data_IF_990073615581
#
_entry.id   IF_990073615581
#
_cell.length_a   1.000
_cell.length_b   1.000
_cell.length_c   1.000
_cell.angle_alpha   90.00
_cell.angle_beta   90.00
_cell.angle_gamma   90.00
#
_symmetry.space_group_name_H-M   'P 1'
#
loop_
_entity.id
_entity.type
_entity.pdbx_description
1 polymer ?
#
# COMPACT_ATOMS: atom_id res chain seq x y z
N UNK A 1 -6.08 -33.10 -31.68
CA UNK A 1 -6.52 -31.78 -30.25
C UNK A 1 -6.21 -30.72 -31.22
N UNK A 2 -7.55 -30.45 -31.90
CA UNK A 2 -7.05 -29.56 -32.37
C UNK A 2 -7.78 -27.99 -31.86
N UNK A 3 -7.06 -27.02 -31.70
CA UNK A 3 -7.05 -25.79 -31.19
C UNK A 3 -8.11 -25.12 -32.04
N UNK A 4 -9.03 -24.78 -31.60
CA UNK A 4 -10.47 -24.03 -31.91
C UNK A 4 -9.64 -22.24 -32.55
N UNK A 5 -9.23 -22.15 -33.48
CA UNK A 5 -9.33 -20.56 -33.97
C UNK A 5 -10.78 -19.77 -33.88
N UNK A 6 -10.38 -18.65 -32.84
CA UNK A 6 -11.75 -17.67 -32.01
C UNK A 6 -12.04 -17.49 -33.50
N UNK A 7 -13.67 -17.05 -33.52
CA UNK A 7 -14.93 -17.19 -34.67
C UNK A 7 -14.69 -15.43 -35.06
N UNK A 8 -13.99 -15.12 -36.08
CA UNK A 8 -13.93 -13.46 -36.15
C UNK A 8 -15.36 -12.98 -35.58
N UNK A 9 -15.59 -12.01 -35.37
CA UNK A 9 -16.88 -10.92 -35.11
C UNK A 9 -17.21 -10.38 -36.14
N UNK A 10 -18.14 -11.34 -36.93
CA UNK A 10 -18.90 -10.83 -38.26
C UNK A 10 -19.59 -9.27 -38.22
N UNK A 11 -19.88 -9.20 -37.03
CA UNK A 11 -20.23 -7.41 -36.23
C UNK A 11 -19.49 -6.35 -36.53
N UNK A 12 -18.50 -6.76 -35.72
CA UNK A 12 -16.85 -6.18 -35.53
C UNK A 12 -16.73 -5.88 -36.94
N UNK A 13 -16.31 -7.12 -37.95
CA UNK A 13 -15.85 -6.90 -39.71
C UNK A 13 -16.45 -5.81 -39.84
N UNK A 14 -17.90 -6.08 -39.90
CA UNK A 14 -18.79 -4.77 -41.12
C UNK A 14 -19.09 -3.41 -40.26
N UNK A 15 -18.43 -3.38 -39.01
CA UNK A 15 -18.37 -2.18 -38.32
C UNK A 15 -17.48 -1.20 -39.22
N UNK A 16 -15.93 -2.31 -39.18
CA UNK A 16 -14.77 -1.44 -39.72
C UNK A 16 -14.46 -1.26 -41.04
N UNK A 17 -15.31 -2.14 -41.68
CA UNK A 17 -15.52 -1.81 -43.04
C UNK A 17 -16.70 -0.88 -43.30
N UNK A 18 -17.36 -0.32 -42.64
CA UNK A 18 -18.05 1.05 -42.83
C UNK A 18 -17.04 2.08 -42.41
N UNK A 19 -15.96 1.76 -42.18
CA UNK A 19 -14.72 2.98 -41.59
C UNK A 19 -14.22 3.48 -43.09
N UNK A 20 -13.67 2.51 -43.85
CA UNK A 20 -12.94 3.04 -45.03
C UNK A 20 -11.63 2.26 -44.93
N UNK A 21 -11.60 1.72 -46.49
CA UNK A 21 -10.07 1.18 -46.82
C UNK A 21 -8.74 1.72 -45.84
N UNK A 22 -8.42 2.71 -46.20
CA UNK A 22 -7.66 3.75 -44.90
C UNK A 22 -7.55 3.50 -43.62
N UNK A 23 -8.73 3.61 -43.19
CA UNK A 23 -8.62 2.99 -41.58
C UNK A 23 -8.75 1.55 -41.31
N UNK A 24 -8.80 0.45 -42.26
CA UNK A 24 -8.22 -0.46 -42.00
C UNK A 24 -6.87 -0.80 -42.05
N UNK A 25 -6.09 -0.07 -43.33
CA UNK A 25 -4.98 0.09 -43.35
C UNK A 25 -4.11 0.36 -42.04
N UNK A 26 -4.43 1.09 -41.61
CA UNK A 26 -3.91 1.64 -39.85
C UNK A 26 -4.14 1.28 -38.98
N UNK A 27 -5.12 0.43 -38.78
CA UNK A 27 -5.44 -0.65 -38.23
C UNK A 27 -4.38 -2.27 -38.16
N UNK A 28 -4.23 -2.71 -39.49
CA UNK A 28 -3.69 -3.49 -40.19
C UNK A 28 -2.09 -3.17 -39.61
N UNK A 29 -1.83 -2.16 -39.73
CA UNK A 29 -0.27 -1.73 -39.28
C UNK A 29 -0.08 -1.71 -38.05
N UNK A 30 -1.22 -1.02 -37.15
CA UNK A 30 -1.30 -1.52 -35.62
C UNK A 30 -1.18 -2.84 -34.79
N UNK A 31 -2.00 -3.56 -35.40
CA UNK A 31 -1.89 -4.89 -35.17
C UNK A 31 -0.51 -5.53 -35.58
N UNK A 32 0.19 -5.11 -36.58
CA UNK A 32 1.06 -5.73 -37.33
C UNK A 32 2.12 -5.47 -35.90
N UNK A 33 2.06 -4.24 -35.73
CA UNK A 33 3.30 -3.31 -34.70
C UNK A 33 3.18 -4.51 -32.85
N UNK A 34 1.44 -4.38 -32.79
CA UNK A 34 1.57 -5.39 -31.42
C UNK A 34 1.91 -6.89 -31.55
N UNK A 35 1.57 -7.33 -32.48
CA UNK A 35 2.32 -8.32 -32.81
C UNK A 35 4.06 -8.48 -32.59
N UNK A 36 4.58 -7.68 -33.10
CA UNK A 36 6.23 -7.47 -32.94
C UNK A 36 6.64 -7.23 -31.33
N UNK A 37 5.98 -6.28 -30.82
CA UNK A 37 5.51 -5.83 -29.32
C UNK A 37 5.81 -6.98 -28.39
N UNK A 38 4.91 -8.22 -28.88
CA UNK A 38 4.80 -9.31 -27.82
C UNK A 38 5.77 -9.93 -28.43
N UNK A 39 6.56 -10.42 -29.57
CA UNK A 39 7.30 -10.57 -29.41
C UNK A 39 8.75 -11.07 -28.85
N UNK A 40 9.12 -9.63 -29.09
CA UNK A 40 10.05 -8.71 -28.25
C UNK A 40 10.11 -8.75 -26.88
N UNK A 41 8.82 -9.14 -26.16
CA UNK A 41 8.74 -9.12 -24.62
C UNK A 41 8.69 -7.82 -24.08
N UNK A 42 8.87 -6.48 -25.39
CA UNK A 42 8.54 -4.99 -24.82
C UNK A 42 6.98 -4.54 -24.74
N UNK A 43 5.85 -5.52 -24.82
CA UNK A 43 4.82 -5.29 -24.50
C UNK A 43 4.51 -4.54 -23.11
N UNK A 44 3.58 -3.08 -22.92
CA UNK A 44 3.85 -2.63 -21.52
C UNK A 44 2.51 -3.57 -20.78
N UNK A 45 2.74 -4.25 -19.78
CA UNK A 45 2.09 -4.70 -18.77
C UNK A 45 1.03 -3.66 -18.51
N UNK A 46 0.05 -4.28 -18.32
CA UNK A 46 -1.79 -3.76 -18.02
C UNK A 46 -1.37 -2.98 -17.01
N UNK A 47 -1.51 -1.87 -16.23
CA UNK A 47 -1.12 -1.63 -15.15
C UNK A 47 -2.15 -2.00 -14.02
N UNK A 48 -1.78 -2.75 -12.97
CA UNK A 48 -2.52 -3.32 -12.18
C UNK A 48 -3.85 -2.34 -12.43
N UNK A 49 -5.12 -3.31 -12.27
CA UNK A 49 -6.29 -2.56 -12.03
C UNK A 49 -6.45 -1.86 -10.82
N UNK A 50 -6.82 -0.77 -10.71
CA UNK A 50 -6.81 -0.34 -8.97
C UNK A 50 -7.72 -0.44 -7.85
N UNK A 51 -6.32 -1.23 -7.05
CA UNK A 51 -7.07 -1.62 -6.19
C UNK A 51 -8.03 -0.81 -5.50
N UNK A 52 -9.17 -1.55 -5.07
CA UNK A 52 -10.36 -0.40 -5.03
C UNK A 52 -9.73 -0.33 -3.33
N UNK A 53 -10.67 1.52 -2.78
CA UNK A 53 -10.26 2.36 -1.83
C UNK A 53 -10.93 1.38 -0.63
N UNK A 54 -10.26 1.83 0.25
CA UNK A 54 -10.86 1.25 2.03
C UNK A 54 -11.38 2.19 2.01
N UNK A 55 -12.51 2.16 3.04
CA UNK A 55 -13.50 3.02 3.73
C UNK A 55 -12.68 4.49 4.36
N UNK A 56 -11.57 4.13 4.65
CA UNK A 56 -11.27 5.71 5.49
C UNK A 56 -10.29 6.20 4.49
N UNK A 57 -10.22 5.87 3.29
CA UNK A 57 -9.38 6.58 2.44
C UNK A 57 -10.18 7.41 1.71
N UNK A 58 -11.84 7.58 2.10
CA UNK A 58 -13.21 8.02 1.01
C UNK A 58 -13.83 8.74 2.37
N UNK A 59 -13.02 9.32 3.70
CA UNK A 59 -13.67 10.03 4.53
C UNK A 59 -13.12 11.01 4.57
N UNK A 60 -14.00 12.30 4.43
CA UNK A 60 -12.93 13.59 4.53
C UNK A 60 -12.56 13.82 5.98
N UNK A 61 -11.50 15.00 6.00
CA UNK A 61 -11.05 15.07 7.28
C UNK A 61 -11.66 16.00 8.17
N UNK A 62 -12.04 15.61 9.33
CA UNK A 62 -13.05 16.51 10.60
C UNK A 62 -12.08 17.78 10.58
N UNK A 63 -11.86 18.73 9.76
CA UNK A 63 -11.35 20.16 10.20
C UNK A 63 -11.62 20.67 12.02
N UNK A 64 -12.60 20.65 12.31
CA UNK A 64 -12.84 21.52 13.02
C UNK A 64 -12.86 20.50 14.45
N UNK A 65 -12.60 19.67 14.62
CA UNK A 65 -12.57 18.22 15.56
C UNK A 65 -11.25 18.38 16.09
N UNK A 66 -11.04 18.65 18.10
CA UNK A 66 -9.74 18.38 18.74
C UNK A 66 -8.92 17.57 17.96
N UNK A 67 -7.34 17.66 17.92
CA UNK A 67 -6.78 16.31 18.15
C UNK A 67 -6.49 15.79 19.25
N UNK A 68 -6.57 14.56 19.15
CA UNK A 68 -6.01 13.71 20.16
C UNK A 68 -4.51 12.94 19.41
N UNK A 69 -4.04 11.74 20.63
CA UNK A 69 -3.11 11.18 20.27
C UNK A 69 -3.78 9.66 19.82
N UNK A 70 -3.26 9.30 18.79
CA UNK A 70 -3.39 8.10 18.32
C UNK A 70 -2.36 7.01 18.30
N UNK A 71 -2.15 5.52 19.14
CA UNK A 71 -1.44 4.54 18.64
C UNK A 71 -1.83 3.58 17.65
N UNK A 72 -0.93 3.15 16.63
CA UNK A 72 -1.11 2.16 15.71
C UNK A 72 -0.29 0.69 16.62
N UNK A 73 -0.65 -0.34 15.98
CA UNK A 73 0.08 -1.33 16.06
C UNK A 73 -0.03 -2.86 14.89
N UNK A 74 0.74 -3.00 14.08
CA UNK A 74 0.65 -3.96 13.04
C UNK A 74 1.53 -5.13 12.70
N UNK A 75 1.32 -5.88 12.64
CA UNK A 75 2.20 -7.74 12.66
C UNK A 75 1.86 -7.59 11.09
N UNK A 76 3.59 -7.94 10.06
CA UNK A 76 3.14 -8.33 9.28
C UNK A 76 4.25 -9.52 9.21
N UNK A 77 3.38 -10.86 8.06
CA UNK A 77 3.78 -12.16 8.50
C UNK A 77 4.89 -12.53 6.94
N UNK A 78 5.68 -11.51 6.26
CA UNK A 78 6.45 -11.87 5.07
C UNK A 78 7.26 -12.65 4.73
N UNK A 79 6.90 -13.51 4.03
CA UNK A 79 7.54 -14.93 3.89
C UNK A 79 8.79 -14.85 3.12
N UNK A 80 9.76 -14.93 3.95
CA UNK A 80 10.95 -14.96 4.36
C UNK A 80 12.52 -14.07 5.06
N UNK A 81 11.11 -13.06 5.49
CA UNK A 81 12.03 -12.00 6.70
C UNK A 81 11.59 -12.26 7.98
N UNK A 82 10.80 -13.17 8.49
CA UNK A 82 10.11 -13.23 9.63
C UNK A 82 8.93 -12.50 9.97
N UNK A 83 8.67 -12.37 11.35
CA UNK A 83 7.45 -11.56 11.92
C UNK A 83 7.89 -9.91 12.08
N UNK A 84 7.38 -9.03 11.02
CA UNK A 84 7.89 -8.20 11.03
C UNK A 84 6.68 -7.23 12.56
N UNK A 85 6.91 -6.48 13.19
CA UNK A 85 6.24 -5.38 14.15
C UNK A 85 6.50 -4.13 14.00
N UNK A 86 5.67 -3.27 13.69
CA UNK A 86 5.16 -2.13 13.33
C UNK A 86 4.18 -1.29 14.20
N UNK A 87 4.85 0.20 14.97
CA UNK A 87 4.49 0.86 15.74
C UNK A 87 4.25 2.51 15.31
N UNK A 88 3.38 2.78 15.35
CA UNK A 88 3.26 4.24 15.22
C UNK A 88 2.47 4.87 16.62
N UNK A 89 2.84 6.59 16.54
CA UNK A 89 2.11 7.16 17.67
C UNK A 89 1.80 8.49 17.20
N UNK A 90 1.00 9.15 16.82
CA UNK A 90 0.48 10.75 16.45
C UNK A 90 -0.67 11.63 16.89
N UNK A 91 -0.54 13.02 16.33
CA UNK A 91 -2.07 13.75 16.69
C UNK A 91 -2.83 13.50 15.46
N UNK A 92 -3.95 13.25 16.05
CA UNK A 92 -5.08 12.86 14.50
C UNK A 92 -6.63 12.79 15.26
N UNK A 93 -6.94 13.79 14.81
CA UNK A 93 -8.91 13.93 15.10
C UNK A 93 -9.60 13.21 14.88
N UNK A 94 -9.39 12.24 14.54
CA UNK A 94 -10.20 10.29 13.96
C UNK A 94 -9.04 9.56 13.67
N UNK A 95 -9.84 8.27 13.85
CA UNK A 95 -9.20 7.31 12.97
C UNK A 95 -8.59 7.10 12.07
N UNK A 96 -9.18 7.53 11.32
CA UNK A 96 -9.54 7.40 9.48
C UNK A 96 -8.32 8.19 9.29
N UNK A 97 -8.36 9.92 9.85
CA UNK A 97 -6.90 10.71 10.00
C UNK A 97 -5.49 10.05 10.00
N UNK A 98 -5.85 9.90 10.97
CA UNK A 98 -4.46 8.97 11.70
C UNK A 98 -3.84 7.83 10.86
N UNK A 99 -5.20 7.25 10.21
CA UNK A 99 -4.47 5.86 8.88
C UNK A 99 -4.17 6.13 7.72
N UNK A 100 -4.69 7.38 7.61
CA UNK A 100 -3.96 7.89 6.16
C UNK A 100 -2.77 8.50 6.25
N UNK A 101 -2.49 9.21 7.82
CA UNK A 101 -1.37 8.96 7.96
C UNK A 101 0.00 8.26 8.21
N UNK A 102 -0.29 7.24 8.77
CA UNK A 102 0.69 5.58 8.80
C UNK A 102 0.77 4.99 7.48
N UNK A 103 -0.47 5.13 6.82
CA UNK A 103 -0.65 4.34 5.35
C UNK A 103 0.62 5.49 4.77
N UNK A 104 1.58 6.30 4.82
CA UNK A 104 2.46 7.42 4.22
C UNK A 104 3.72 6.27 4.29
N UNK A 105 3.94 5.72 5.42
CA UNK A 105 4.87 5.24 6.05
C UNK A 105 4.85 3.56 5.89
N UNK A 106 3.80 3.12 6.24
CA UNK A 106 3.61 1.47 6.47
C UNK A 106 2.64 1.07 5.53
N UNK A 107 2.38 1.33 4.49
CA UNK A 107 1.85 1.13 3.22
C UNK A 107 0.31 1.26 3.33
N UNK A 108 -0.95 1.42 2.34
CA UNK A 108 -1.93 1.17 2.81
C UNK A 108 -2.50 -0.06 3.49
N UNK A 109 -2.10 -1.54 2.73
CA UNK A 109 -2.45 -2.43 3.53
C UNK A 109 -2.13 -3.22 5.17
N UNK A 110 -0.86 -2.75 4.98
CA UNK A 110 -0.99 -2.13 6.48
C UNK A 110 -1.08 -1.11 7.89
N UNK A 111 -1.59 -0.27 7.18
CA UNK A 111 -2.16 1.16 8.15
C UNK A 111 -3.58 0.17 8.00
N UNK A 112 -4.37 -0.35 6.85
CA UNK A 112 -5.59 -0.75 7.17
C UNK A 112 -5.67 -1.78 7.85
N UNK A 113 -4.79 -2.52 8.36
CA UNK A 113 -4.73 -3.73 9.38
C UNK A 113 -4.18 -3.67 10.70
N UNK A 114 -3.94 -2.72 10.75
CA UNK A 114 -3.14 -1.73 12.01
C UNK A 114 -4.41 -1.80 12.85
N UNK A 115 -3.81 -2.26 14.33
CA UNK A 115 -5.19 -2.01 15.46
C UNK A 115 -4.71 -0.41 16.00
N UNK A 116 -5.77 0.12 15.90
CA UNK A 116 -5.86 1.47 16.20
C UNK A 116 -6.52 1.80 17.77
N UNK A 117 -6.05 2.86 18.70
CA UNK A 117 -6.44 3.31 19.76
C UNK A 117 -6.13 4.62 20.15
N UNK A 118 -7.43 5.35 20.50
CA UNK A 118 -7.44 6.74 21.26
C UNK A 118 -6.65 6.63 22.32
N UNK A 119 -5.39 7.56 22.58
CA UNK A 119 -5.01 8.04 23.71
C UNK A 119 -3.55 6.51 24.37
N UNK A 120 -3.43 6.61 25.23
CA UNK A 120 -2.60 6.24 25.88
C UNK A 120 -3.56 5.04 26.97
N UNK A 121 -3.72 3.69 26.97
CA UNK A 121 -3.66 3.41 28.24
C UNK A 121 -2.38 4.47 29.17
N UNK A 122 -2.14 4.88 30.50
CA UNK A 122 -1.65 5.47 31.30
C UNK A 122 0.18 5.25 30.91
N UNK A 123 0.36 5.43 29.85
CA UNK A 123 1.61 5.45 29.53
C UNK A 123 2.54 6.52 29.13
N UNK A 124 3.31 6.47 30.33
CA UNK A 124 3.93 8.02 30.04
C UNK A 124 4.80 8.25 29.19
N UNK A 125 5.27 9.33 28.35
CA UNK A 125 5.67 9.87 27.16
C UNK A 125 7.15 8.98 27.18
N UNK A 126 8.10 8.39 28.45
CA UNK A 126 9.08 7.19 27.93
C UNK A 126 9.24 6.58 27.53
N UNK A 127 7.63 5.66 28.37
CA UNK A 127 7.01 4.25 27.47
C UNK A 127 6.88 4.03 26.04
N UNK A 128 6.46 5.38 25.60
CA UNK A 128 5.62 5.49 24.35
C UNK A 128 6.82 5.34 23.57
N UNK A 129 7.77 5.38 23.52
CA UNK A 129 8.67 4.81 22.37
C UNK A 129 9.51 3.41 22.44
N UNK A 130 8.80 2.59 24.07
CA UNK A 130 9.25 1.31 23.85
C UNK A 130 8.27 0.62 25.08
N UNK A 131 7.70 -0.42 24.17
CA UNK A 131 6.77 -0.91 24.92
C UNK A 131 7.36 -1.71 26.01
N UNK A 132 6.91 -2.13 27.42
CA UNK A 132 7.92 -2.76 28.53
C UNK A 132 8.29 -4.25 27.70
N UNK A 133 7.59 -4.70 26.70
CA UNK A 133 8.11 -6.31 25.60
C UNK A 133 9.34 -5.64 25.19
N UNK A 134 8.99 -4.64 24.29
CA UNK A 134 10.53 -3.85 23.11
C UNK A 134 11.49 -3.81 24.18
N UNK A 135 11.38 -2.85 25.11
CA UNK A 135 12.63 -3.17 26.38
C UNK A 135 13.02 -4.29 27.08
N UNK A 136 12.34 -5.48 27.18
CA UNK A 136 13.27 -6.38 27.33
C UNK A 136 13.34 -7.29 26.48
N UNK A 137 13.27 -6.91 25.45
CA UNK A 137 13.62 -8.00 24.24
C UNK A 137 15.25 -7.03 23.43
N UNK A 138 14.97 -5.35 23.81
CA UNK A 138 16.41 -4.98 23.52
C UNK A 138 17.32 -4.52 24.82
N UNK A 139 17.21 -5.09 25.80
CA UNK A 139 17.96 -5.85 27.36
C UNK A 139 18.31 -6.93 26.74
N UNK A 140 17.79 -7.73 26.45
CA UNK A 140 18.08 -9.27 26.42
C UNK A 140 19.37 -8.62 25.15
N UNK A 141 18.61 -8.41 24.10
CA UNK A 141 20.11 -7.97 22.56
C UNK A 141 21.22 -7.29 23.83
N UNK A 142 21.11 -6.24 23.85
CA UNK A 142 22.14 -5.56 24.84
C UNK A 142 23.37 -6.56 25.77
N UNK A 143 22.30 -8.00 26.43
CA UNK A 143 22.90 -8.94 27.26
C UNK A 143 23.79 -10.20 26.03
N UNK A 144 23.52 -10.03 24.46
CA UNK A 144 24.39 -10.64 23.75
C UNK A 144 23.10 -11.93 23.44
N UNK A 145 21.99 -11.83 23.74
CA UNK A 145 20.86 -12.59 23.50
C UNK A 145 19.76 -12.31 22.32
N UNK A 146 19.89 -13.32 22.10
CA UNK A 146 18.53 -13.36 21.16
C UNK A 146 18.24 -12.03 19.99
N UNK A 147 19.62 -11.79 19.18
CA UNK A 147 19.66 -10.76 18.32
C UNK A 147 19.03 -10.31 17.25
N UNK A 148 17.89 -9.24 16.48
CA UNK A 148 17.14 -9.24 15.89
C UNK A 148 17.55 -9.49 14.95
N UNK A 149 17.42 -9.97 13.86
CA UNK A 149 17.54 -10.45 12.82
C UNK A 149 17.89 -8.66 12.10
N UNK A 150 17.27 -7.33 12.02
CA UNK A 150 17.29 -6.53 12.12
C UNK A 150 16.42 -5.73 13.28
N UNK A 151 16.83 -4.64 13.28
CA UNK A 151 16.29 -3.34 13.94
C UNK A 151 16.38 -1.79 13.28
N UNK A 152 15.33 -1.38 12.71
CA UNK A 152 15.33 0.04 12.77
C UNK A 152 14.17 0.72 13.39
N UNK A 153 14.61 1.97 13.61
CA UNK A 153 13.62 2.55 14.67
C UNK A 153 13.56 3.79 14.18
N UNK A 154 12.76 4.55 13.58
CA UNK A 154 12.25 6.24 12.95
C UNK A 154 11.57 7.10 14.38
N UNK A 155 12.07 7.97 14.76
CA UNK A 155 11.56 8.66 15.58
C UNK A 155 11.32 10.09 14.85
N UNK A 156 10.22 11.39 15.02
CA UNK A 156 10.56 12.59 14.60
C UNK A 156 9.64 13.43 15.40
N UNK A 157 10.61 14.16 16.47
CA UNK A 157 9.63 14.95 17.49
C UNK A 157 10.29 16.38 15.95
N UNK A 158 9.16 17.46 16.35
CA UNK A 158 9.12 18.45 15.58
C UNK A 158 8.40 19.58 16.38
N UNK A 159 9.09 20.63 16.86
CA UNK A 159 8.33 21.36 17.87
C UNK A 159 8.21 22.97 16.53
N UNK A 160 7.52 23.15 16.52
CA UNK A 160 7.18 24.62 15.50
C UNK A 160 7.67 25.65 17.08
N UNK A 161 8.71 26.19 16.48
CA UNK A 161 8.89 27.54 17.85
C UNK A 161 8.86 28.72 16.63
N UNK A 162 7.64 29.11 16.38
CA UNK A 162 6.98 31.01 16.03
C UNK A 162 5.86 30.80 15.20
#
# INVERSE_FOLDING_TARGET
MSRETPLVSETMARLLAGKGQETLDQWAATIARAGELLATGEAVAEPAAAEPAYPWELTESCLEAPRHVWCAGAEDYATGAGQGAYFAAGFARDEDEFRRRIALEFGRELAHRARLAKGSVQVPFADFFLSPVMRSTLEQFGRGENPPASMVFFARYAENRS
#
